data_IF_782529287043
#
_entry.id   IF_782529287043
#
_cell.length_a   1.000
_cell.length_b   1.000
_cell.length_c   1.000
_cell.angle_alpha   90.00
_cell.angle_beta   90.00
_cell.angle_gamma   90.00
#
_symmetry.space_group_name_H-M   'P 1'
#
loop_
_entity.id
_entity.type
_entity.pdbx_description
1 polymer ?
#
# COMPACT_ATOMS: atom_id res chain seq x y z
N UNK A 1 -2.94 -26.59 -2.51
CA UNK A 1 -3.45 -25.56 -1.80
C UNK A 1 -3.93 -25.35 -0.44
N UNK A 2 -3.03 -24.81 0.49
CA UNK A 2 -4.28 -24.41 1.68
C UNK A 2 -5.04 -23.50 1.83
N UNK A 3 -6.30 -23.27 1.63
CA UNK A 3 -6.97 -21.80 1.94
C UNK A 3 -6.52 -20.97 2.63
N UNK A 4 -6.05 -19.90 2.41
CA UNK A 4 -5.88 -18.98 2.75
C UNK A 4 -6.76 -18.29 3.71
N UNK A 5 -6.90 -18.86 5.21
CA UNK A 5 -7.62 -18.16 6.35
C UNK A 5 -7.99 -16.57 6.59
N UNK A 6 -7.35 -15.43 5.78
CA UNK A 6 -7.31 -14.52 5.51
C UNK A 6 -8.60 -13.72 4.87
N UNK A 7 -9.65 -12.76 6.13
CA UNK A 7 -10.77 -12.45 5.79
C UNK A 7 -9.88 -10.97 5.18
N UNK A 8 -9.75 -10.89 3.93
CA UNK A 8 -9.14 -9.44 3.75
C UNK A 8 -10.42 -8.29 3.12
N UNK A 9 -11.53 -8.66 3.02
CA UNK A 9 -12.20 -7.21 3.48
C UNK A 9 -12.56 -6.81 4.84
N UNK A 10 -12.26 -7.56 5.80
CA UNK A 10 -11.82 -6.95 7.68
C UNK A 10 -10.60 -6.48 7.47
N UNK A 11 -9.73 -6.91 6.50
CA UNK A 11 -7.96 -6.26 6.55
C UNK A 11 -8.12 -5.00 5.90
N UNK A 12 -8.80 -4.65 4.83
CA UNK A 12 -9.01 -3.75 3.93
C UNK A 12 -9.72 -2.50 4.67
N UNK A 13 -11.04 -2.99 5.13
CA UNK A 13 -11.85 -2.16 6.21
C UNK A 13 -11.21 -1.56 7.32
N UNK A 14 -10.05 -2.75 8.30
CA UNK A 14 -9.34 -1.74 9.20
C UNK A 14 -8.36 -0.63 8.88
N UNK A 15 -7.69 -1.31 7.71
CA UNK A 15 -6.74 -0.13 6.93
C UNK A 15 -7.37 0.82 6.57
N UNK A 16 -8.52 1.01 5.64
CA UNK A 16 -9.39 2.23 5.69
C UNK A 16 -9.92 3.17 7.16
N UNK A 17 -10.15 2.39 7.99
CA UNK A 17 -9.95 2.94 9.41
C UNK A 17 -9.24 3.74 10.02
N UNK A 18 -7.77 3.33 10.00
CA UNK A 18 -6.95 3.69 10.48
C UNK A 18 -6.40 5.20 9.64
N UNK A 19 -6.81 5.01 8.18
CA UNK A 19 -6.68 5.84 7.61
C UNK A 19 -7.44 7.37 7.80
N UNK A 20 -8.71 6.80 7.70
CA UNK A 20 -9.46 7.90 8.57
C UNK A 20 -9.62 8.78 9.27
N UNK A 21 -9.00 7.78 10.73
CA UNK A 21 -8.67 8.53 11.90
C UNK A 21 -7.36 9.39 11.87
N UNK A 22 -6.46 9.14 10.72
CA UNK A 22 -5.11 9.40 10.61
C UNK A 22 -5.27 11.11 10.09
N UNK A 23 -6.39 11.04 8.79
CA UNK A 23 -6.50 12.43 8.61
C UNK A 23 -8.30 13.06 9.15
N UNK A 24 -8.44 12.82 10.23
CA UNK A 24 -9.82 13.55 10.66
C UNK A 24 -9.24 14.86 11.22
N UNK A 25 -9.74 16.08 10.86
CA UNK A 25 -9.33 16.98 11.38
C UNK A 25 -8.05 17.81 10.97
N UNK A 26 -7.61 17.16 9.82
CA UNK A 26 -6.57 17.99 8.77
C UNK A 26 -7.45 18.61 7.21
N UNK A 27 -6.83 19.65 7.44
CA UNK A 27 -7.11 20.48 6.41
C UNK A 27 -7.03 19.84 5.09
N UNK A 28 -7.90 20.09 3.86
CA UNK A 28 -7.22 19.72 2.64
C UNK A 28 -5.93 19.50 2.20
N UNK A 29 -4.91 20.75 2.55
CA UNK A 29 -3.68 20.70 2.14
C UNK A 29 -3.03 20.02 2.96
N UNK A 30 -3.34 19.32 4.27
CA UNK A 30 -2.37 18.61 5.28
C UNK A 30 -3.02 17.48 4.63
N UNK A 31 -4.29 16.79 4.03
CA UNK A 31 -4.34 15.61 3.56
C UNK A 31 -3.65 15.39 2.31
N UNK A 32 -3.36 16.41 1.42
CA UNK A 32 -2.73 15.97 0.12
C UNK A 32 -1.13 15.89 0.84
N UNK A 33 -0.65 16.49 1.54
CA UNK A 33 0.54 16.24 1.79
C UNK A 33 0.76 14.63 2.62
N UNK A 34 -0.40 14.60 3.47
CA UNK A 34 0.32 13.06 3.85
C UNK A 34 -0.21 12.08 3.01
N UNK A 35 -0.67 12.25 1.52
CA UNK A 35 -0.85 10.98 0.62
C UNK A 35 -0.32 11.32 -0.51
N UNK A 36 1.04 12.68 -0.61
CA UNK A 36 2.32 12.78 -1.31
C UNK A 36 3.44 12.25 -0.49
N UNK A 37 3.70 12.42 0.65
CA UNK A 37 4.49 11.80 1.66
C UNK A 37 4.51 10.20 1.29
N UNK A 38 3.31 9.72 1.91
CA UNK A 38 3.34 8.17 1.36
C UNK A 38 3.53 7.79 0.19
N UNK A 39 3.37 8.34 -0.81
CA UNK A 39 3.61 8.05 -2.24
C UNK A 39 5.31 7.78 -2.74
N UNK A 40 5.81 8.97 -2.11
CA UNK A 40 6.83 8.95 -2.46
C UNK A 40 8.15 8.16 -1.46
N UNK A 41 7.68 7.57 -0.17
CA UNK A 41 7.90 6.60 0.61
C UNK A 41 7.86 4.68 -0.21
N UNK A 42 6.64 5.08 -0.77
CA UNK A 42 6.07 3.47 -1.30
C UNK A 42 7.36 3.65 -2.60
N UNK A 43 7.26 4.76 -3.20
CA UNK A 43 8.25 4.67 -4.43
C UNK A 43 9.47 4.50 -4.29
N UNK A 44 10.14 5.00 -3.11
CA UNK A 44 11.62 4.61 -2.85
C UNK A 44 11.84 3.26 -2.42
N UNK A 45 10.79 3.04 -1.60
CA UNK A 45 10.47 1.23 -1.09
C UNK A 45 10.34 0.22 -2.45
N UNK A 46 9.55 0.80 -3.34
CA UNK A 46 10.05 -0.32 -4.61
C UNK A 46 10.80 -0.24 -5.58
N UNK A 47 12.15 0.91 -5.72
CA UNK A 47 12.95 1.08 -6.06
C UNK A 47 14.08 0.76 -5.50
N UNK A 48 13.95 0.45 -3.69
CA UNK A 48 15.07 -0.37 -3.75
C UNK A 48 14.73 -1.90 -3.66
N UNK A 49 13.54 -2.12 -3.73
CA UNK A 49 13.28 -3.91 -3.58
C UNK A 49 13.39 -4.46 -5.52
N UNK A 50 13.68 -3.10 -6.38
CA UNK A 50 13.42 -3.63 -7.40
C UNK A 50 15.07 -3.84 -8.14
N UNK A 51 16.31 -2.97 -7.15
CA UNK A 51 17.26 -3.28 -7.37
C UNK A 51 17.92 -4.44 -6.84
N UNK A 52 17.16 -5.06 -5.85
CA UNK A 52 17.64 -6.40 -5.36
C UNK A 52 16.77 -7.74 -5.51
N UNK A 53 16.59 -7.36 -6.74
CA UNK A 53 15.71 -8.93 -7.46
C UNK A 53 16.30 -8.42 -8.60
N UNK A 54 16.96 -9.94 -8.68
CA UNK A 54 17.10 -11.04 -9.81
C UNK A 54 15.46 -11.36 -10.39
N UNK A 55 15.73 -10.96 -11.59
CA UNK A 55 13.87 -11.22 -12.02
C UNK A 55 13.58 -12.33 -11.81
N UNK A 56 12.61 -13.16 -11.03
CA UNK A 56 11.89 -14.57 -11.40
C UNK A 56 10.62 -13.86 -12.56
N UNK A 57 11.35 -14.32 -13.68
CA UNK A 57 10.04 -14.43 -14.81
C UNK A 57 8.94 -14.84 -14.75
N UNK A 58 7.88 -13.80 -14.45
CA UNK A 58 6.30 -13.76 -14.62
C UNK A 58 5.94 -14.60 -15.87
N UNK A 59 6.10 -15.54 -16.18
CA UNK A 59 4.90 -15.48 -17.76
C UNK A 59 3.39 -15.14 -17.88
N UNK A 60 3.47 -14.85 -19.02
CA UNK A 60 1.97 -14.26 -19.24
C UNK A 60 1.19 -15.44 -18.80
N UNK A 61 -0.17 -14.64 -18.70
CA UNK A 61 -1.51 -15.04 -18.36
C UNK A 61 -1.67 -15.08 -19.57
N UNK A 62 -2.98 -16.32 -20.01
CA UNK A 62 -3.42 -15.97 -21.75
C UNK A 62 -4.27 -15.06 -21.54
#
# INVERSE_FOLDING_TARGET
>A
MRPKTFDCVQMKRRGAEQVMKRLEGKTVQEQLEYWQKGTEELITRQQSLKKNKVQPEIGDCP
#
